data_IF_759999766034
#
_entry.id   IF_759999766034
#
_cell.length_a   1.000
_cell.length_b   1.000
_cell.length_c   1.000
_cell.angle_alpha   90.00
_cell.angle_beta   90.00
_cell.angle_gamma   90.00
#
_symmetry.space_group_name_H-M   'P 1'
#
loop_
_entity.id
_entity.type
_entity.pdbx_description
1 polymer ?
#
# COMPACT_ATOMS: atom_id res chain seq x y z
N UNK A 1 7.42 16.06 -13.56
CA UNK A 1 8.00 16.28 -12.38
C UNK A 1 7.54 15.13 -11.51
N UNK A 2 6.28 14.74 -11.39
CA UNK A 2 5.83 13.27 -11.11
C UNK A 2 6.27 12.14 -11.74
N UNK A 3 6.49 12.52 -13.26
CA UNK A 3 7.21 11.10 -13.82
C UNK A 3 8.59 11.04 -12.96
N UNK A 4 9.28 12.19 -13.49
CA UNK A 4 10.86 11.66 -12.65
C UNK A 4 11.03 11.62 -11.40
N UNK A 5 9.76 12.06 -10.57
CA UNK A 5 10.13 11.35 -9.08
C UNK A 5 9.67 9.88 -9.16
N UNK A 6 8.48 9.37 -9.87
CA UNK A 6 8.34 7.58 -10.03
C UNK A 6 9.67 7.48 -10.69
N UNK A 7 10.46 7.67 -11.87
CA UNK A 7 11.37 7.20 -12.47
C UNK A 7 12.07 7.17 -11.50
N UNK A 8 12.76 8.01 -10.69
CA UNK A 8 13.87 7.78 -9.45
C UNK A 8 13.48 7.04 -8.33
N UNK A 9 12.06 6.36 -8.24
CA UNK A 9 11.61 5.45 -7.45
C UNK A 9 11.94 3.99 -8.33
N UNK A 10 11.52 3.91 -9.20
CA UNK A 10 12.04 2.35 -9.72
C UNK A 10 13.58 2.41 -10.05
N UNK A 11 14.89 3.33 -10.69
CA UNK A 11 15.85 3.48 -10.58
C UNK A 11 16.27 3.08 -9.35
N UNK A 12 16.19 3.75 -8.17
CA UNK A 12 16.62 3.37 -6.67
C UNK A 12 16.16 2.08 -5.90
N UNK A 13 15.24 1.28 -6.79
CA UNK A 13 14.55 -0.18 -6.57
C UNK A 13 14.86 -1.48 -7.55
N UNK A 14 16.02 -1.26 -7.57
CA UNK A 14 16.51 -2.03 -8.56
C UNK A 14 15.57 -2.40 -10.32
N UNK A 15 15.07 -1.43 -10.42
CA UNK A 15 14.61 -1.23 -11.89
C UNK A 15 15.63 -0.44 -12.91
N UNK A 16 16.16 -1.18 -14.22
CA UNK A 16 16.72 -0.44 -15.07
C UNK A 16 15.46 0.25 -16.15
N UNK A 17 15.56 1.69 -16.41
CA UNK A 17 14.89 2.34 -17.72
C UNK A 17 15.06 1.64 -18.95
N UNK A 18 14.93 1.01 -19.55
CA UNK A 18 14.83 0.66 -21.26
C UNK A 18 14.76 1.24 -21.79
N UNK A 19 14.09 2.07 -21.78
CA UNK A 19 13.05 3.00 -23.02
C UNK A 19 12.11 4.08 -22.50
N UNK A 20 11.98 5.24 -23.39
CA UNK A 20 11.66 6.53 -22.62
C UNK A 20 11.38 7.38 -24.13
N UNK A 21 9.61 7.65 -24.08
CA UNK A 21 9.56 8.78 -24.73
C UNK A 21 8.52 9.69 -23.73
N UNK A 22 8.31 10.67 -24.35
CA UNK A 22 7.61 11.90 -23.34
C UNK A 22 5.88 11.42 -22.78
N UNK A 23 5.59 10.61 -22.95
CA UNK A 23 4.75 10.23 -22.02
C UNK A 23 4.15 9.17 -21.53
N UNK A 24 5.50 7.93 -21.74
CA UNK A 24 5.56 6.17 -21.72
C UNK A 24 6.95 6.05 -21.02
N UNK A 25 7.14 5.71 -19.98
CA UNK A 25 8.48 4.64 -19.53
C UNK A 25 8.47 3.44 -19.51
N UNK A 26 9.69 2.49 -19.90
CA UNK A 26 9.63 1.53 -19.93
C UNK A 26 10.83 0.52 -18.88
N UNK A 27 10.40 -0.09 -17.81
CA UNK A 27 11.31 -0.96 -16.82
C UNK A 27 11.30 -2.10 -16.98
N UNK A 28 12.48 -2.23 -16.56
CA UNK A 28 12.52 -3.79 -15.87
C UNK A 28 13.27 -4.21 -15.06
N UNK A 29 12.68 -5.16 -14.07
CA UNK A 29 13.86 -5.73 -12.76
C UNK A 29 15.17 -6.23 -12.89
N UNK A 30 15.79 -5.84 -12.05
CA UNK A 30 17.31 -6.59 -12.35
C UNK A 30 17.84 -7.35 -10.88
N UNK A 31 17.11 -7.20 -10.27
CA UNK A 31 17.91 -8.08 -9.14
C UNK A 31 16.63 -9.67 -8.52
N UNK A 32 15.61 -10.13 -9.70
CA UNK A 32 14.99 -10.96 -9.54
C UNK A 32 15.25 -12.10 -10.24
N UNK A 33 14.43 -13.88 -9.82
CA UNK A 33 15.01 -14.64 -10.41
C UNK A 33 13.63 -14.92 -11.59
N UNK A 34 12.92 -13.95 -11.25
CA UNK A 34 11.98 -13.72 -12.27
C UNK A 34 11.98 -12.52 -12.73
N UNK A 35 11.49 -12.59 -14.25
CA UNK A 35 11.55 -11.41 -15.49
C UNK A 35 10.26 -10.62 -14.54
N UNK A 36 10.70 -9.47 -14.18
CA UNK A 36 9.39 -8.26 -14.13
C UNK A 36 10.13 -6.97 -14.87
N UNK A 37 8.49 -6.98 -15.77
CA UNK A 37 8.48 -5.18 -16.48
C UNK A 37 7.83 -4.06 -15.56
N UNK A 38 7.64 -3.13 -16.01
CA UNK A 38 6.69 -2.34 -15.88
C UNK A 38 6.62 -0.90 -16.56
N UNK A 39 5.05 -0.60 -17.49
CA UNK A 39 5.14 0.94 -18.22
C UNK A 39 4.86 1.77 -17.02
N UNK A 40 4.96 2.75 -17.62
CA UNK A 40 4.75 3.89 -16.75
C UNK A 40 3.90 4.99 -17.37
N UNK A 41 2.78 5.11 -17.48
CA UNK A 41 2.12 5.84 -18.80
C UNK A 41 1.48 7.37 -18.18
N UNK A 42 1.79 8.04 -18.61
CA UNK A 42 0.80 9.61 -18.10
C UNK A 42 -0.11 9.82 -19.14
N UNK A 43 -1.49 10.30 -18.63
CA UNK A 43 -2.49 10.86 -19.11
C UNK A 43 -2.93 12.24 -18.49
N UNK A 44 -3.28 13.47 -19.64
CA UNK A 44 -4.06 14.49 -18.87
C UNK A 44 -5.18 14.00 -19.04
N UNK A 45 -5.84 13.27 -19.33
CA UNK A 45 -7.36 12.99 -19.46
C UNK A 45 -7.30 11.57 -19.62
N UNK A 46 -8.02 11.07 -17.94
CA UNK A 46 -7.68 9.29 -18.06
C UNK A 46 -8.57 8.66 -19.29
N UNK A 47 -7.80 7.45 -19.69
CA UNK A 47 -8.92 6.92 -21.20
C UNK A 47 -9.39 5.61 -20.43
N UNK A 48 -10.04 5.13 -21.33
CA UNK A 48 -10.34 3.46 -21.31
C UNK A 48 -9.46 2.76 -20.81
N UNK A 49 -9.79 1.62 -20.02
CA UNK A 49 -8.62 0.27 -20.30
C UNK A 49 -8.02 0.05 -21.42
N UNK A 50 -8.97 0.07 -22.67
CA UNK A 50 -8.50 -0.80 -23.94
C UNK A 50 -7.63 0.38 -24.98
N UNK A 51 -8.02 1.78 -24.22
CA UNK A 51 -6.93 2.66 -24.79
C UNK A 51 -5.35 2.52 -24.34
N UNK A 52 -5.47 2.57 -22.64
CA UNK A 52 -3.68 2.37 -22.28
C UNK A 52 -3.33 0.99 -22.74
N UNK A 53 -3.84 -0.26 -22.98
CA UNK A 53 -3.84 -1.23 -23.29
C UNK A 53 -2.97 -1.15 -24.99
N UNK A 54 -3.79 -0.39 -25.78
CA UNK A 54 -3.37 0.08 -26.92
C UNK A 54 -1.80 0.62 -26.93
N UNK A 55 -1.80 2.10 -26.12
CA UNK A 55 -0.85 3.06 -26.20
C UNK A 55 0.43 2.26 -25.68
N UNK A 56 0.03 1.20 -24.43
CA UNK A 56 1.49 0.60 -24.23
C UNK A 56 1.92 -0.58 -25.04
N UNK A 57 0.78 -1.11 -26.06
CA UNK A 57 1.56 -2.01 -26.43
C UNK A 57 2.29 -1.91 -28.01
N UNK A 58 1.75 -0.52 -28.62
CA UNK A 58 2.62 0.44 -29.24
C UNK A 58 3.50 0.77 -29.38
N UNK A 59 3.78 0.72 -28.10
CA UNK A 59 5.29 1.90 -27.96
C UNK A 59 6.28 0.72 -27.54
N UNK A 60 5.93 -1.07 -26.81
CA UNK A 60 6.42 -1.68 -26.40
C UNK A 60 8.07 -2.16 -26.72
N UNK A 61 9.11 -1.85 -26.05
CA UNK A 61 10.40 -2.72 -26.91
C UNK A 61 10.17 -4.03 -26.97
N UNK A 62 11.32 -4.28 -28.73
CA UNK A 62 11.26 -5.60 -28.96
C UNK A 62 11.32 -6.36 -27.94
N UNK A 63 12.69 -6.12 -27.09
CA UNK A 63 12.72 -6.87 -25.92
C UNK A 63 11.86 -7.92 -25.25
N UNK A 64 10.85 -6.43 -24.96
CA UNK A 64 9.51 -7.39 -24.13
C UNK A 64 8.84 -7.59 -24.86
N UNK A 65 8.53 -7.62 -26.02
CA UNK A 65 7.83 -8.03 -26.98
C UNK A 65 8.12 -9.45 -27.37
N UNK A 66 9.79 -9.93 -27.26
CA UNK A 66 10.31 -11.37 -27.63
C UNK A 66 10.23 -11.98 -26.65
N UNK A 67 9.68 -11.53 -25.54
CA UNK A 67 9.79 -12.21 -23.71
C UNK A 67 8.50 -12.66 -23.86
N UNK A 68 8.28 -14.28 -24.04
CA UNK A 68 6.66 -14.81 -23.93
C UNK A 68 6.01 -14.55 -22.36
N UNK A 69 6.75 -14.60 -21.35
CA UNK A 69 6.22 -14.06 -20.11
C UNK A 69 6.10 -12.61 -19.67
N UNK A 70 6.42 -11.97 -20.69
CA UNK A 70 6.25 -10.32 -20.62
C UNK A 70 4.60 -10.08 -20.17
N UNK A 71 3.75 -10.72 -21.18
CA UNK A 71 2.11 -10.66 -21.02
C UNK A 71 1.72 -10.91 -19.45
N UNK A 72 2.54 -11.69 -18.53
CA UNK A 72 2.14 -12.02 -17.39
C UNK A 72 2.75 -11.40 -16.15
N UNK A 73 3.89 -10.89 -16.94
CA UNK A 73 4.63 -10.14 -15.67
C UNK A 73 4.89 -8.35 -16.10
N UNK A 74 4.25 -7.77 -16.75
CA UNK A 74 4.20 -6.76 -17.28
C UNK A 74 3.01 -5.65 -16.23
N UNK A 75 3.42 -5.15 -15.18
CA UNK A 75 2.61 -4.28 -14.53
C UNK A 75 2.41 -2.73 -14.95
N UNK A 76 1.31 -2.09 -15.58
CA UNK A 76 1.33 -0.69 -16.15
C UNK A 76 1.02 0.03 -15.10
N UNK A 77 1.85 1.31 -14.59
CA UNK A 77 1.18 2.31 -14.22
C UNK A 77 0.69 3.83 -15.09
N UNK A 78 -0.67 3.90 -14.35
CA UNK A 78 -1.19 5.03 -15.16
C UNK A 78 -1.19 6.12 -13.85
N UNK A 79 -0.04 7.28 -14.46
CA UNK A 79 -0.16 8.97 -13.41
C UNK A 79 -1.18 9.15 -14.38
N UNK A 80 -2.48 9.80 -13.40
CA UNK A 80 -3.28 10.71 -13.99
C UNK A 80 -3.24 11.97 -12.98
N UNK A 81 -2.96 13.47 -13.52
CA UNK A 81 -3.47 14.28 -12.76
C UNK A 81 -4.86 14.49 -12.64
N UNK A 82 -5.42 14.53 -11.57
CA UNK A 82 -6.69 14.51 -11.16
C UNK A 82 -6.87 16.36 -10.89
N UNK A 83 -6.00 17.11 -10.77
CA UNK A 83 -6.06 18.65 -10.69
C UNK A 83 -6.47 18.68 -9.07
N UNK A 84 -7.44 18.31 -8.69
CA UNK A 84 -7.88 18.68 -7.41
C UNK A 84 -8.56 17.18 -6.58
N UNK A 85 -8.22 17.03 -5.04
CA UNK A 85 -8.75 15.45 -4.47
C UNK A 85 -10.09 15.74 -4.45
N UNK A 86 -10.76 16.73 -4.75
CA UNK A 86 -12.61 16.82 -4.43
C UNK A 86 -12.93 15.57 -5.59
N UNK A 87 -12.16 15.24 -6.58
CA UNK A 87 -12.98 14.77 -8.10
C UNK A 87 -12.85 13.12 -7.88
N UNK A 88 -12.21 13.26 -7.10
CA UNK A 88 -12.17 11.41 -7.40
C UNK A 88 -12.85 10.79 -6.81
N UNK A 89 -14.02 11.37 -6.35
CA UNK A 89 -15.51 10.54 -6.36
C UNK A 89 -16.10 10.43 -7.58
N UNK A 90 -16.03 11.63 -8.74
CA UNK A 90 -16.21 11.64 -10.17
C UNK A 90 -15.06 10.55 -10.55
N UNK A 91 -14.15 10.18 -10.52
CA UNK A 91 -13.50 8.90 -11.54
C UNK A 91 -12.88 7.73 -10.61
N UNK A 92 -13.72 7.62 -9.75
CA UNK A 92 -13.36 6.33 -9.02
C UNK A 92 -13.98 5.39 -9.76
N UNK A 93 -15.36 4.93 -10.30
CA UNK A 93 -15.43 4.21 -11.07
C UNK A 93 -14.69 3.49 -12.18
N UNK A 94 -14.42 4.69 -13.25
CA UNK A 94 -13.53 5.30 -14.20
C UNK A 94 -12.15 3.82 -13.34
N UNK A 95 -11.62 4.56 -12.72
CA UNK A 95 -10.29 3.98 -11.87
C UNK A 95 -10.21 2.91 -11.49
N UNK A 96 -11.59 1.95 -11.00
CA UNK A 96 -11.88 0.38 -10.47
C UNK A 96 -12.00 -0.07 -12.12
N UNK A 97 -12.56 0.35 -13.02
CA UNK A 97 -12.82 -0.35 -14.61
C UNK A 97 -11.49 -0.54 -15.01
N UNK A 98 -10.50 0.43 -14.84
CA UNK A 98 -9.34 -0.01 -15.24
C UNK A 98 -8.49 -0.49 -14.37
N UNK A 99 -8.59 -0.55 -13.73
CA UNK A 99 -7.84 -1.34 -12.53
C UNK A 99 -8.13 -2.87 -12.90
N UNK A 100 -9.52 -3.03 -12.21
CA UNK A 100 -9.76 -4.33 -12.69
C UNK A 100 -9.84 -5.24 -13.92
N UNK A 101 -9.48 -4.09 -15.32
CA UNK A 101 -9.73 -5.00 -16.43
C UNK A 101 -8.44 -6.42 -16.88
N UNK A 102 -9.02 -7.13 -16.99
CA UNK A 102 -8.33 -8.35 -16.49
C UNK A 102 -7.30 -8.52 -18.07
N UNK A 103 -7.60 -8.15 -19.12
CA UNK A 103 -6.63 -7.77 -20.61
C UNK A 103 -5.01 -7.10 -20.61
N UNK A 104 -4.84 -8.04 -20.83
CA UNK A 104 -2.81 -8.27 -21.62
C UNK A 104 -2.23 -7.17 -20.07
N UNK A 105 -2.47 -6.61 -19.27
CA UNK A 105 -1.38 -6.45 -18.01
C UNK A 105 -2.50 -6.14 -16.52
N UNK A 106 -1.54 -6.03 -15.43
CA UNK A 106 -2.01 -5.68 -14.40
C UNK A 106 -1.83 -3.89 -14.37
N UNK A 107 -3.00 -3.51 -14.33
CA UNK A 107 -3.03 -2.00 -14.01
C UNK A 107 -3.36 -1.32 -13.10
N UNK A 108 -2.63 -0.15 -12.84
CA UNK A 108 -3.06 0.42 -11.26
C UNK A 108 -2.80 1.90 -11.91
N UNK A 109 -3.79 2.78 -11.35
CA UNK A 109 -3.65 4.36 -11.47
C UNK A 109 -3.46 4.75 -10.31
N UNK A 110 -2.34 5.57 -10.51
CA UNK A 110 -2.00 6.87 -9.86
C UNK A 110 -2.01 8.40 -9.68
N UNK A 111 -3.54 8.50 -9.45
CA UNK A 111 -3.65 9.94 -9.02
C UNK A 111 -3.07 10.84 -8.15
N UNK A 112 -2.81 12.16 -8.53
CA UNK A 112 -2.28 12.65 -7.91
C UNK A 112 -2.57 14.49 -8.38
N UNK A 113 -2.62 15.51 -7.87
CA UNK A 113 -2.58 16.71 -8.13
C UNK A 113 -1.31 17.73 -7.68
N UNK A 114 -1.02 18.88 -8.44
CA UNK A 114 0.31 19.53 -8.47
C UNK A 114 0.52 19.56 -6.96
N UNK A 115 -0.30 19.95 -5.92
CA UNK A 115 0.32 20.23 -4.77
C UNK A 115 0.52 19.00 -4.13
N UNK A 116 0.19 17.68 -3.85
CA UNK A 116 0.84 16.42 -3.92
C UNK A 116 2.22 16.64 -4.62
N UNK A 117 2.73 16.78 -5.87
CA UNK A 117 3.98 16.88 -6.30
C UNK A 117 4.98 17.67 -5.80
N UNK A 118 4.43 18.82 -5.37
CA UNK A 118 5.13 19.65 -4.42
C UNK A 118 5.17 19.25 -3.15
N UNK A 119 4.41 18.58 -2.40
CA UNK A 119 5.09 18.11 -1.03
C UNK A 119 6.40 17.05 -1.06
N UNK A 120 6.19 16.58 -2.14
CA UNK A 120 7.00 15.01 -2.41
C UNK A 120 8.30 15.39 -2.88
N UNK A 121 8.88 16.89 -3.06
CA UNK A 121 9.89 17.14 -3.52
C UNK A 121 10.94 17.50 -2.37
N UNK A 122 12.44 17.14 -2.52
CA UNK A 122 13.00 16.57 -1.24
C UNK A 122 12.69 16.18 -0.15
N UNK A 123 11.71 15.03 -0.29
CA UNK A 123 11.30 14.10 1.02
C UNK A 123 11.64 13.17 1.21
N UNK A 124 11.91 12.25 2.21
CA UNK A 124 11.97 11.02 2.32
C UNK A 124 10.98 10.36 2.64
N UNK A 125 10.84 9.30 1.89
CA UNK A 125 9.03 8.34 1.54
C UNK A 125 9.23 7.56 2.93
N UNK A 126 10.09 6.48 2.93
CA UNK A 126 10.28 5.90 4.16
C UNK A 126 9.73 6.94 5.30
N UNK A 127 10.44 7.73 6.43
CA UNK A 127 10.42 8.03 6.91
C UNK A 127 8.86 8.94 7.40
N UNK A 128 8.49 9.28 6.22
CA UNK A 128 7.17 10.00 6.13
C UNK A 128 6.16 8.68 6.49
N UNK A 129 6.34 7.50 5.89
CA UNK A 129 5.01 6.60 5.42
C UNK A 129 5.34 5.85 7.54
N UNK A 130 6.64 5.96 8.20
CA UNK A 130 6.82 5.68 9.75
C UNK A 130 6.13 6.39 10.74
N UNK A 131 5.88 7.75 10.19
CA UNK A 131 5.56 8.82 11.02
C UNK A 131 4.20 8.73 11.66
N UNK A 132 4.05 8.17 12.83
CA UNK A 132 2.64 7.92 13.56
C UNK A 132 2.09 9.17 13.30
N UNK A 133 2.26 10.51 13.48
CA UNK A 133 1.18 11.64 13.68
C UNK A 133 1.07 11.72 12.30
N UNK A 134 1.80 11.72 11.24
CA UNK A 134 1.04 11.97 10.16
C UNK A 134 0.04 10.69 9.63
N UNK A 135 0.37 9.37 10.18
CA UNK A 135 -0.34 8.48 9.62
C UNK A 135 -1.54 8.77 10.97
N UNK A 136 -1.46 9.29 11.42
CA UNK A 136 -2.74 9.30 12.12
C UNK A 136 -4.10 10.58 12.00
N UNK A 137 -3.29 11.46 11.61
CA UNK A 137 -3.69 12.75 10.50
C UNK A 137 -4.92 11.71 9.46
N UNK A 138 -3.80 11.15 8.32
CA UNK A 138 -4.48 10.87 7.31
C UNK A 138 -5.66 10.05 7.73
N UNK A 139 -5.59 8.82 8.89
CA UNK A 139 -6.67 8.17 9.57
C UNK A 139 -7.90 8.85 9.42
N UNK A 140 -7.84 9.95 10.30
CA UNK A 140 -8.82 10.51 9.95
C UNK A 140 -9.71 10.96 9.22
N UNK A 141 -9.14 11.37 7.99
CA UNK A 141 -9.77 12.19 6.63
C UNK A 141 -8.62 11.46 5.61
N UNK A 142 -8.73 11.06 4.86
CA UNK A 142 -8.00 10.42 3.55
C UNK A 142 -8.21 11.58 2.75
N UNK A 143 -9.04 12.15 2.26
CA UNK A 143 -9.65 13.14 1.17
C UNK A 143 -8.51 14.31 1.41
N UNK A 144 -8.20 14.90 2.91
CA UNK A 144 -7.02 15.98 2.27
C UNK A 144 -5.13 15.43 1.78
N UNK A 145 -5.08 17.02 1.40
CA UNK A 145 -3.99 16.41 1.00
C UNK A 145 -3.01 16.60 1.99
N UNK A 146 -2.16 15.75 1.82
CA UNK A 146 -0.79 15.53 2.55
C UNK A 146 0.72 14.73 2.04
N UNK A 147 1.70 15.00 2.61
CA UNK A 147 2.52 14.02 2.13
C UNK A 147 1.96 12.65 2.52
N UNK A 148 1.40 12.51 3.54
CA UNK A 148 1.28 10.76 3.74
C UNK A 148 0.54 10.43 2.82
N UNK A 149 -1.04 11.44 2.65
CA UNK A 149 -1.52 10.44 1.58
C UNK A 149 -1.09 10.02 0.08
N UNK A 150 -0.32 11.17 -0.37
CA UNK A 150 0.11 10.53 -1.66
C UNK A 150 1.34 9.46 -1.50
N UNK A 151 2.44 9.50 -0.22
CA UNK A 151 3.32 8.50 -0.16
C UNK A 151 2.46 7.33 0.01
N UNK A 152 1.20 6.90 0.99
CA UNK A 152 0.48 5.92 0.56
C UNK A 152 -0.24 5.61 -0.35
N UNK A 153 -0.71 6.22 -1.40
CA UNK A 153 -1.00 6.03 -2.87
C UNK A 153 0.27 5.44 -3.98
N UNK A 154 1.14 6.01 -3.90
CA UNK A 154 2.44 5.22 -4.12
C UNK A 154 2.70 3.65 -3.72
N UNK A 155 2.81 3.66 -2.53
CA UNK A 155 3.16 2.31 -1.68
C UNK A 155 1.82 1.54 -2.21
N UNK A 156 1.09 1.75 -2.11
CA UNK A 156 -0.01 0.82 -2.69
C UNK A 156 -0.17 0.30 -4.04
N UNK A 157 0.25 1.55 -5.11
CA UNK A 157 0.05 1.17 -6.48
C UNK A 157 1.48 0.71 -6.90
N UNK A 158 2.55 0.58 -5.89
CA UNK A 158 3.68 0.20 -6.41
C UNK A 158 4.36 -0.79 -5.42
N UNK A 159 3.81 -2.10 -5.91
CA UNK A 159 3.95 -2.75 -3.99
C UNK A 159 5.87 -3.74 -4.36
N UNK A 160 6.50 -3.23 -5.20
CA UNK A 160 8.00 -3.20 -5.03
C UNK A 160 8.63 -2.41 -3.99
N UNK A 161 7.98 -1.55 -3.92
CA UNK A 161 8.30 -0.69 -2.88
C UNK A 161 8.11 -1.58 -1.12
N UNK A 162 9.26 -1.65 -0.27
CA UNK A 162 9.14 -1.84 0.81
C UNK A 162 9.07 -0.87 1.89
N UNK A 163 7.99 -1.32 2.55
CA UNK A 163 7.56 -0.34 4.14
C UNK A 163 9.16 -0.28 4.73
N UNK A 164 9.84 0.55 5.42
CA UNK A 164 10.72 0.61 6.37
C UNK A 164 10.99 -0.35 7.40
N UNK A 165 11.04 -1.64 7.84
CA UNK A 165 11.41 -2.79 8.45
C UNK A 165 12.08 -2.35 10.23
N UNK A 166 11.49 -1.85 11.12
CA UNK A 166 12.25 -2.01 12.38
C UNK A 166 11.83 -2.97 13.20
N UNK A 167 12.23 -4.29 13.37
CA UNK A 167 11.87 -5.71 14.62
C UNK A 167 11.68 -4.77 15.78
N UNK A 168 12.01 -4.03 16.01
CA UNK A 168 12.20 -3.78 17.67
C UNK A 168 10.52 -3.10 18.08
N UNK A 169 9.85 -2.45 17.19
CA UNK A 169 8.73 -1.89 17.08
C UNK A 169 7.63 -2.77 17.54
N UNK A 170 7.81 -3.69 16.70
CA UNK A 170 6.81 -4.45 16.57
C UNK A 170 6.55 -5.89 17.20
N UNK A 171 6.43 -5.77 18.61
CA UNK A 171 5.93 -6.74 19.31
C UNK A 171 4.58 -7.46 19.29
N UNK A 172 5.09 -8.76 19.24
CA UNK A 172 4.01 -9.65 18.89
C UNK A 172 2.86 -9.62 19.87
N UNK A 173 1.63 -9.65 18.83
CA UNK A 173 0.47 -9.32 19.28
C UNK A 173 -0.20 -10.29 20.67
N UNK A 174 0.40 -11.83 20.88
CA UNK A 174 0.51 -12.39 22.03
C UNK A 174 0.82 -11.38 23.03
N UNK A 175 2.20 -11.31 22.85
CA UNK A 175 2.97 -10.12 23.81
C UNK A 175 1.72 -8.88 24.43
N UNK A 176 1.83 -8.13 23.35
CA UNK A 176 0.96 -6.95 23.87
C UNK A 176 -0.19 -7.57 24.42
N UNK A 177 -0.77 -8.33 24.09
CA UNK A 177 -2.23 -8.81 25.00
C UNK A 177 -2.25 -9.15 26.32
N UNK A 178 -0.86 -10.22 26.41
CA UNK A 178 -0.34 -10.57 27.89
C UNK A 178 -0.14 -9.00 28.90
N UNK A 179 0.75 -8.17 27.97
CA UNK A 179 1.12 -6.89 28.74
C UNK A 179 0.23 -6.13 28.89
N UNK A 180 -1.02 -6.08 28.54
CA UNK A 180 -2.29 -5.52 28.54
C UNK A 180 -2.85 -5.79 29.74
N UNK A 181 -3.19 -7.57 29.66
CA UNK A 181 -4.00 -8.23 31.00
C UNK A 181 -3.23 -7.88 32.18
N UNK A 182 -1.53 -8.26 32.47
CA UNK A 182 -0.90 -7.77 33.29
C UNK A 182 -1.17 -6.50 33.88
N UNK A 183 -0.89 -5.44 32.75
CA UNK A 183 -1.10 -4.31 33.70
C UNK A 183 -2.32 -3.84 33.72
N UNK A 184 -3.47 -4.54 33.76
CA UNK A 184 -5.32 -4.34 34.33
C UNK A 184 -5.24 -5.57 35.27
N UNK A 185 -3.70 -6.33 35.98
CA UNK A 185 -4.05 -7.37 37.17
C UNK A 185 -4.82 -8.51 36.98
N UNK A 186 -5.22 -8.71 35.49
CA UNK A 186 -5.83 -9.42 35.04
C UNK A 186 -5.02 -11.13 35.01
N UNK A 187 -3.70 -11.09 35.04
CA UNK A 187 -3.43 -12.42 34.86
C UNK A 187 -3.59 -13.56 35.15
N UNK A 188 -4.29 -13.80 36.51
CA UNK A 188 -4.72 -14.77 37.26
C UNK A 188 -6.43 -15.38 36.72
N UNK A 189 -7.65 -14.12 36.18
CA UNK A 189 -8.12 -14.74 35.66
C UNK A 189 -8.37 -15.31 34.44
N UNK A 190 -7.39 -14.63 33.49
CA UNK A 190 -7.09 -14.80 31.70
C UNK A 190 -6.13 -16.32 32.15
N UNK A 191 -5.65 -17.06 32.94
CA UNK A 191 -5.29 -18.17 32.84
C UNK A 191 -6.45 -19.17 33.78
N UNK A 192 -7.20 -18.81 34.46
CA UNK A 192 -8.49 -19.42 34.89
C UNK A 192 -9.17 -19.81 33.73
N UNK A 193 -9.63 -18.44 32.97
CA UNK A 193 -10.17 -18.88 31.35
C UNK A 193 -9.58 -19.59 30.66
N UNK A 194 -8.14 -19.76 30.31
CA UNK A 194 -7.18 -20.34 29.20
C UNK A 194 -7.49 -21.76 29.68
N UNK A 195 -7.49 -22.44 31.29
CA UNK A 195 -7.45 -23.37 31.72
C UNK A 195 -8.72 -23.98 31.86
N UNK A 196 -9.60 -23.16 31.75
CA UNK A 196 -10.77 -23.86 31.64
C UNK A 196 -11.59 -24.54 30.34
N UNK A 197 -10.57 -23.29 29.48
CA UNK A 197 -11.31 -23.69 27.90
C UNK A 197 -10.91 -24.95 27.53
N UNK A 198 -9.87 -25.79 27.40
CA UNK A 198 -8.84 -26.80 27.50
C UNK A 198 -9.71 -28.23 27.98
N UNK A 199 -10.37 -27.88 29.14
CA UNK A 199 -11.52 -29.13 29.24
C UNK A 199 -13.06 -28.46 28.82
N UNK A 200 -13.60 -29.16 27.92
CA UNK A 200 -14.50 -29.56 27.35
C UNK A 200 -16.02 -28.61 28.26
N UNK A 201 -15.83 -28.61 29.44
CA UNK A 201 -17.09 -27.63 30.39
C UNK A 201 -16.41 -26.31 30.47
N UNK A 202 -16.73 -24.78 30.43
CA UNK A 202 -16.51 -23.82 30.91
C UNK A 202 -17.40 -23.54 31.84
N UNK A 203 -16.88 -23.82 33.38
CA UNK A 203 -17.44 -23.32 34.12
C UNK A 203 -17.95 -22.02 34.47
N UNK A 204 -19.18 -21.44 33.76
CA UNK A 204 -19.25 -19.92 33.76
C UNK A 204 -19.44 -19.34 35.43
N UNK A 205 -19.92 -19.70 36.35
CA UNK A 205 -19.93 -19.49 37.56
C UNK A 205 -18.90 -18.86 38.38
N UNK A 206 -17.71 -20.44 37.96
CA UNK A 206 -16.36 -19.31 38.12
C UNK A 206 -15.61 -18.71 37.62
N UNK A 207 -15.83 -18.47 36.55
CA UNK A 207 -15.42 -17.25 35.81
C UNK A 207 -15.70 -16.35 36.44
N UNK A 208 -17.35 -15.77 36.65
CA UNK A 208 -18.29 -14.76 37.23
C UNK A 208 -17.67 -14.56 38.50
N UNK A 209 -17.36 -15.48 39.52
CA UNK A 209 -17.26 -15.31 40.92
C UNK A 209 -15.40 -14.57 40.98
N UNK A 210 -14.80 -14.83 39.93
CA UNK A 210 -13.46 -14.65 39.89
C UNK A 210 -13.48 -13.15 39.59
N UNK A 211 -14.36 -12.61 38.43
CA UNK A 211 -14.83 -11.19 37.92
C UNK A 211 -14.75 -9.95 39.17
N UNK A 212 -16.20 -11.01 39.88
CA UNK A 212 -16.66 -9.87 41.01
C UNK A 212 -15.87 -9.60 42.16
N UNK A 213 -14.88 -10.95 41.98
CA UNK A 213 -13.55 -10.87 43.16
C UNK A 213 -12.96 -9.44 42.67
N UNK A 214 -12.32 -9.74 41.91
CA UNK A 214 -11.48 -8.50 41.08
C UNK A 214 -11.56 -7.44 41.48
N UNK A 215 -12.89 -7.03 40.80
CA UNK A 215 -13.76 -5.74 41.25
C UNK A 215 -13.68 -5.41 42.15
N UNK A 216 -13.96 -6.20 43.30
CA UNK A 216 -14.48 -5.83 44.78
C UNK A 216 -12.89 -5.55 45.74
N UNK A 217 -11.81 -6.06 45.45
CA UNK A 217 -10.04 -5.94 45.53
C UNK A 217 -9.18 -4.64 44.73
N UNK A 218 -9.87 -4.27 43.79
CA UNK A 218 -9.33 -2.76 43.50
C UNK A 218 -10.63 -2.00 43.37
N UNK A 219 -11.07 -1.70 44.97
CA UNK A 219 -11.92 -0.58 45.14
C UNK A 219 -11.23 -0.08 46.56
#
# INVERSE_FOLDING_TARGET
MMLDIICSLFVTNDFELMTSNENILFFKCIKKDKIRYFSVVRFDVLPNAKEINNVVLSNRPEEIRLDPASSKNTDVLVLFNIGSLHLINEHEGQIFEIEEDPLYFKKHVLYYTDDDVSLLVNKSLEETLINKVEFNQYKKDASITSIYSIIARIYIKLPFLKIPYNPHEYIPLEKRALDRIENKGLIELFGKVESSSKLDSINIEDIVKGLVKHEMENI
#
